data_IF_461455046249
#
_entry.id   IF_461455046249
#
_cell.length_a   1.000
_cell.length_b   1.000
_cell.length_c   1.000
_cell.angle_alpha   90.00
_cell.angle_beta   90.00
_cell.angle_gamma   90.00
#
_symmetry.space_group_name_H-M   'P 1'
#
loop_
_entity.id
_entity.type
_entity.pdbx_description
1 polymer ?
#
# COMPACT_ATOMS: atom_id res chain seq x y z
N UNK A 1 -8.70 -26.29 40.86
CA UNK A 1 -8.46 -25.01 40.72
C UNK A 1 -7.32 -25.21 39.29
N UNK A 2 -8.58 -24.66 38.41
CA UNK A 2 -7.98 -24.11 36.98
C UNK A 2 -7.21 -22.75 36.90
N UNK A 3 -5.45 -23.33 36.76
CA UNK A 3 -4.64 -22.28 37.02
C UNK A 3 -4.79 -21.83 35.03
N UNK A 4 -5.24 -20.42 34.71
CA UNK A 4 -5.00 -19.94 33.39
C UNK A 4 -3.69 -19.30 33.70
N UNK A 5 -3.23 -19.49 32.38
CA UNK A 5 -1.46 -19.71 32.24
C UNK A 5 -1.57 -17.74 31.58
N UNK A 6 -1.05 -17.02 32.57
CA UNK A 6 -0.96 -16.16 32.01
C UNK A 6 -0.15 -15.85 30.67
N UNK A 7 -0.52 -15.29 29.45
CA UNK A 7 0.12 -15.37 28.39
C UNK A 7 1.76 -14.58 28.61
N UNK A 8 2.46 -14.53 28.62
CA UNK A 8 3.17 -13.86 28.65
C UNK A 8 4.02 -13.31 27.66
N UNK A 9 3.63 -12.06 27.09
CA UNK A 9 3.70 -11.34 25.68
C UNK A 9 5.22 -10.72 25.75
N UNK A 10 5.96 -11.40 24.71
CA UNK A 10 7.10 -10.24 24.61
C UNK A 10 7.03 -8.73 24.77
N UNK A 11 7.20 -7.91 25.30
CA UNK A 11 7.29 -6.24 25.20
C UNK A 11 8.74 -6.43 23.85
N UNK A 12 7.92 -5.49 22.95
CA UNK A 12 8.73 -4.80 22.21
C UNK A 12 8.09 -3.54 22.15
N UNK A 13 9.48 -2.38 21.96
CA UNK A 13 9.67 -1.28 21.25
C UNK A 13 8.43 -1.14 20.49
N UNK A 14 7.24 -0.14 20.71
CA UNK A 14 6.88 0.57 19.35
C UNK A 14 7.12 1.30 18.70
N UNK A 15 7.53 1.76 17.37
CA UNK A 15 7.93 2.57 16.25
C UNK A 15 7.30 3.66 16.55
N UNK A 16 5.98 3.95 16.01
CA UNK A 16 5.01 5.08 16.29
C UNK A 16 3.80 4.62 16.85
N UNK A 17 3.25 4.29 16.60
CA UNK A 17 2.03 3.56 17.16
C UNK A 17 2.19 2.96 18.60
N UNK A 18 0.97 3.31 19.49
CA UNK A 18 1.77 2.75 20.88
C UNK A 18 0.39 1.33 20.70
N UNK A 19 -0.54 1.43 19.77
CA UNK A 19 -1.11 0.49 20.33
C UNK A 19 -2.12 0.18 18.21
N UNK A 20 -2.95 -1.02 18.31
CA UNK A 20 -3.46 -1.43 16.79
C UNK A 20 -4.53 0.00 16.67
N UNK A 21 -5.65 0.28 17.57
CA UNK A 21 -6.16 1.29 17.54
C UNK A 21 -5.63 2.74 16.76
N UNK A 22 -4.36 3.25 17.50
CA UNK A 22 -3.98 4.22 16.63
C UNK A 22 -3.28 4.28 15.41
N UNK A 23 -2.48 2.97 15.15
CA UNK A 23 -2.16 2.77 14.09
C UNK A 23 -3.55 2.69 12.66
N UNK A 24 -4.39 2.04 13.21
CA UNK A 24 -5.55 2.18 12.42
C UNK A 24 -5.85 3.76 12.02
N UNK A 25 -6.04 4.66 13.05
CA UNK A 25 -6.02 6.01 12.93
C UNK A 25 -5.20 6.61 12.09
N UNK A 26 -3.99 6.48 12.11
CA UNK A 26 -3.12 6.66 11.45
C UNK A 26 -2.99 6.31 9.52
N UNK A 27 -3.73 4.84 10.07
CA UNK A 27 -3.78 4.82 8.32
C UNK A 27 -4.98 5.54 7.71
N UNK A 28 -6.16 5.53 7.91
CA UNK A 28 -7.33 6.60 7.77
C UNK A 28 -6.17 8.14 7.69
N UNK A 29 -5.88 8.54 8.37
CA UNK A 29 -5.25 10.21 8.41
C UNK A 29 -4.67 10.23 7.36
N UNK A 30 -3.63 9.32 7.02
CA UNK A 30 -3.05 8.94 5.61
C UNK A 30 -3.68 8.98 4.26
N UNK A 31 -4.77 7.84 4.23
CA UNK A 31 -5.51 7.82 3.24
C UNK A 31 -6.30 8.62 3.15
N UNK A 32 -7.04 9.74 3.71
CA UNK A 32 -7.47 10.85 3.19
C UNK A 32 -6.69 12.00 3.13
N UNK A 33 -5.40 12.01 3.59
CA UNK A 33 -4.23 13.32 2.94
C UNK A 33 -3.88 12.67 1.23
N UNK A 34 -4.10 11.58 1.44
CA UNK A 34 -3.41 11.31 -0.19
C UNK A 34 -4.72 11.18 -0.88
N UNK A 35 -5.83 10.76 -0.78
CA UNK A 35 -7.22 11.04 -1.35
C UNK A 35 -7.63 13.13 -2.13
N UNK A 36 -6.54 13.50 -1.41
CA UNK A 36 -6.99 14.93 -1.43
C UNK A 36 -5.57 15.32 -2.12
N UNK A 37 -4.88 14.72 -1.83
CA UNK A 37 -3.37 15.14 -2.60
C UNK A 37 -3.84 14.76 -3.89
N UNK A 38 -4.61 13.50 -4.69
CA UNK A 38 -4.93 12.47 -5.50
C UNK A 38 -5.26 13.62 -6.94
N UNK A 39 -5.98 14.31 -7.08
CA UNK A 39 -6.02 15.45 -8.26
C UNK A 39 -4.94 16.11 -8.60
N UNK A 40 -3.98 16.77 -7.87
CA UNK A 40 -2.84 17.36 -7.84
C UNK A 40 -1.98 16.48 -8.61
N UNK A 41 -1.86 15.50 -7.75
CA UNK A 41 -0.38 13.99 -8.69
C UNK A 41 -1.36 13.64 -9.53
N UNK A 42 -2.77 13.83 -10.22
CA UNK A 42 -3.35 13.42 -11.55
C UNK A 42 -2.74 14.11 -12.07
N UNK A 43 -2.89 15.13 -12.40
CA UNK A 43 -2.61 16.27 -13.30
C UNK A 43 -0.74 16.18 -13.42
N UNK A 44 -0.25 16.61 -12.24
CA UNK A 44 0.97 16.66 -12.17
C UNK A 44 1.76 15.59 -13.25
N UNK A 45 1.43 14.07 -13.31
CA UNK A 45 1.70 13.37 -14.20
C UNK A 45 1.22 12.77 -15.21
N UNK A 46 0.29 13.65 -15.75
CA UNK A 46 -0.13 13.51 -16.95
C UNK A 46 -0.88 12.28 -17.16
N UNK A 47 -1.93 11.93 -15.94
CA UNK A 47 -2.68 10.70 -16.73
C UNK A 47 -4.31 10.79 -16.80
N UNK A 48 -4.02 11.83 -17.35
CA UNK A 48 -5.66 12.14 -17.98
C UNK A 48 -6.07 10.97 -19.22
N UNK A 49 -5.03 10.14 -19.15
CA UNK A 49 -5.59 8.86 -19.88
C UNK A 49 -6.74 8.05 -19.71
N UNK A 50 -7.00 8.81 -17.85
CA UNK A 50 -8.27 7.55 -17.41
C UNK A 50 -8.63 8.61 -16.55
N UNK A 51 -10.08 8.08 -16.28
CA UNK A 51 -10.64 8.81 -15.30
C UNK A 51 -9.99 8.92 -13.71
N UNK A 52 -10.25 10.58 -13.11
CA UNK A 52 -9.98 10.49 -12.46
C UNK A 52 -10.01 9.89 -10.78
N UNK A 53 -11.74 8.90 -11.13
CA UNK A 53 -11.72 8.34 -10.28
C UNK A 53 -11.30 6.63 -10.18
N UNK A 54 -10.93 6.53 -11.63
CA UNK A 54 -10.34 5.01 -11.81
C UNK A 54 -8.55 5.24 -10.87
N UNK A 55 -8.12 6.09 -11.18
CA UNK A 55 -7.08 6.67 -10.16
C UNK A 55 -7.12 6.25 -8.83
N UNK A 56 -8.19 7.63 -8.48
CA UNK A 56 -7.85 7.36 -6.86
C UNK A 56 -8.75 5.37 -6.52
N UNK A 57 -9.28 4.80 -7.09
CA UNK A 57 -9.46 3.37 -7.07
C UNK A 57 -8.12 2.96 -7.03
N UNK A 58 -7.17 3.37 -8.01
CA UNK A 58 -5.88 1.98 -7.73
C UNK A 58 -5.43 2.31 -6.58
N UNK A 59 -5.08 3.89 -6.14
CA UNK A 59 -4.64 4.48 -5.19
C UNK A 59 -5.12 3.82 -3.88
N UNK A 60 -6.41 3.89 -3.66
CA UNK A 60 -7.19 2.62 -2.71
C UNK A 60 -6.38 1.13 -2.73
N UNK A 61 -6.67 0.87 -3.66
CA UNK A 61 -6.23 -0.68 -4.18
C UNK A 61 -5.23 -1.09 -3.45
N UNK A 62 -3.81 -0.31 -3.36
CA UNK A 62 -2.42 -0.41 -2.64
C UNK A 62 -2.77 -0.29 -1.18
N UNK A 63 -4.29 0.78 -0.86
CA UNK A 63 -4.47 0.04 0.67
C UNK A 63 -4.86 -1.14 1.35
N UNK A 64 -5.83 -1.47 -0.02
CA UNK A 64 -6.69 -3.04 0.47
C UNK A 64 -5.40 -3.93 0.64
N UNK A 65 -4.36 -4.02 -0.46
CA UNK A 65 -4.17 -5.42 -0.96
C UNK A 65 -3.48 -5.08 0.54
N UNK A 66 -2.80 -4.38 1.24
CA UNK A 66 -2.10 -4.58 2.76
C UNK A 66 -2.90 -4.65 4.10
N UNK A 67 -4.07 -5.08 3.47
CA UNK A 67 -5.69 -5.35 4.98
C UNK A 67 -5.26 -6.17 5.79
N UNK A 68 -4.51 -7.24 4.92
CA UNK A 68 -4.47 -8.42 5.84
C UNK A 68 -3.08 -8.23 7.24
N UNK A 69 -2.44 -7.10 6.85
CA UNK A 69 -1.85 -7.04 8.19
C UNK A 69 -2.21 -6.69 9.46
N UNK A 70 -1.24 -7.59 10.52
CA UNK A 70 -1.94 -7.30 12.02
C UNK A 70 -1.51 -6.89 12.63
N UNK A 71 0.23 -6.84 12.70
CA UNK A 71 1.18 -6.14 13.63
C UNK A 71 1.68 -4.60 13.21
N UNK A 72 0.79 -3.99 14.40
CA UNK A 72 0.57 -2.29 13.98
C UNK A 72 2.30 -1.44 13.74
N UNK A 73 3.47 -1.89 14.27
CA UNK A 73 4.74 -2.24 13.58
C UNK A 73 5.01 -2.33 12.25
N UNK A 74 4.26 -3.37 11.56
CA UNK A 74 4.54 -3.21 9.89
C UNK A 74 3.59 -1.94 9.50
N UNK A 75 2.61 -2.25 9.46
CA UNK A 75 2.16 -1.44 9.56
C UNK A 75 2.27 0.54 10.05
N UNK A 76 3.22 1.07 10.40
CA UNK A 76 3.77 1.78 10.96
C UNK A 76 4.72 1.75 9.86
N UNK A 77 6.12 1.42 9.58
CA UNK A 77 6.39 0.74 8.66
C UNK A 77 5.83 1.61 6.61
N UNK A 78 4.50 0.75 6.64
CA UNK A 78 4.07 0.97 5.60
C UNK A 78 3.62 2.32 5.60
N UNK A 79 3.28 3.02 6.66
CA UNK A 79 2.51 4.45 6.80
C UNK A 79 4.11 5.23 6.17
N UNK A 80 5.14 5.04 6.87
CA UNK A 80 6.21 5.46 6.54
C UNK A 80 6.84 5.67 4.86
N UNK A 81 6.32 4.40 4.30
CA UNK A 81 7.33 4.12 2.98
C UNK A 81 6.04 4.95 1.96
N UNK A 82 4.81 4.91 2.28
CA UNK A 82 3.63 6.06 2.15
C UNK A 82 3.88 7.25 2.01
N UNK A 83 4.63 7.71 2.80
CA UNK A 83 4.69 9.38 3.06
C UNK A 83 6.26 9.73 2.45
N UNK A 84 6.81 8.53 2.45
CA UNK A 84 8.19 8.85 1.23
C UNK A 84 8.02 8.55 0.22
N UNK A 85 6.96 8.08 -0.54
CA UNK A 85 6.10 7.71 -1.94
C UNK A 85 5.45 9.51 -1.91
N UNK A 86 4.59 9.97 -1.36
CA UNK A 86 4.51 11.14 -1.51
C UNK A 86 5.19 12.07 -1.50
N UNK A 87 6.63 12.33 -0.46
CA UNK A 87 7.38 13.25 -0.82
C UNK A 87 8.07 12.93 -2.02
N UNK A 88 8.37 11.87 -2.65
CA UNK A 88 9.06 11.68 -4.14
C UNK A 88 8.27 12.34 -4.94
N UNK A 89 6.93 12.13 -5.11
CA UNK A 89 5.63 12.60 -6.09
C UNK A 89 5.59 14.30 -5.64
N UNK A 90 6.13 14.73 -4.73
CA UNK A 90 5.66 16.36 -4.38
C UNK A 90 7.24 16.72 -4.91
N UNK A 91 8.36 15.88 -4.86
CA UNK A 91 9.92 16.77 -4.94
C UNK A 91 10.02 16.00 -6.32
N UNK A 92 9.41 15.90 -7.44
CA UNK A 92 9.56 15.38 -8.65
C UNK A 92 10.56 14.15 -8.79
N UNK A 93 10.94 13.53 -7.86
CA UNK A 93 11.88 12.15 -7.96
C UNK A 93 11.16 11.69 -8.94
N UNK A 94 10.44 10.96 -8.54
CA UNK A 94 9.28 10.34 -9.53
C UNK A 94 8.65 10.35 -10.87
N UNK A 95 9.27 9.89 -12.04
CA UNK A 95 8.69 10.14 -13.33
C UNK A 95 7.22 9.56 -13.10
N UNK A 96 6.38 9.49 -14.27
CA UNK A 96 4.85 9.52 -14.53
C UNK A 96 4.97 7.33 -14.94
N UNK A 97 6.00 7.48 -15.82
CA UNK A 97 6.25 6.03 -16.08
C UNK A 97 6.24 5.21 -14.58
N UNK A 98 7.28 5.49 -13.50
CA UNK A 98 7.58 5.37 -12.48
C UNK A 98 6.17 4.81 -11.44
N UNK A 99 5.30 6.03 -11.59
CA UNK A 99 4.31 6.37 -10.47
C UNK A 99 3.23 5.36 -11.22
N UNK A 100 2.84 5.40 -12.54
CA UNK A 100 1.99 4.30 -13.18
C UNK A 100 2.72 2.85 -13.35
N UNK A 101 3.76 2.10 -13.56
CA UNK A 101 4.08 1.11 -13.09
C UNK A 101 3.60 0.29 -11.33
N UNK A 102 4.08 1.36 -10.71
CA UNK A 102 3.59 1.11 -9.76
C UNK A 102 2.48 0.68 -9.33
N UNK A 103 1.41 1.87 -9.74
CA UNK A 103 -0.06 1.28 -9.35
C UNK A 103 -0.51 0.37 -10.23
N UNK A 104 -0.62 0.57 -10.91
CA UNK A 104 -0.95 -0.49 -12.59
C UNK A 104 -0.52 -1.32 -12.39
N UNK A 105 0.57 -1.77 -13.12
CA UNK A 105 1.83 -2.77 -13.34
C UNK A 105 1.45 -3.17 -14.69
N UNK A 106 1.05 -2.19 -15.70
CA UNK A 106 0.73 -2.62 -17.00
C UNK A 106 1.92 -3.29 -17.68
N UNK A 107 3.13 -3.01 -17.58
CA UNK A 107 3.97 -3.91 -18.15
C UNK A 107 4.20 -5.03 -18.10
N UNK A 108 3.82 -5.55 -17.05
CA UNK A 108 4.43 -6.91 -15.95
C UNK A 108 2.90 -8.03 -16.88
N UNK A 109 3.56 -8.64 -17.70
CA UNK A 109 2.06 -9.76 -18.45
C UNK A 109 2.00 -10.65 -17.03
N UNK A 110 0.64 -10.96 -16.90
CA UNK A 110 -0.10 -11.82 -15.67
C UNK A 110 0.64 -13.20 -15.79
N UNK A 111 1.00 -13.08 -14.46
CA UNK A 111 1.55 -14.38 -14.20
C UNK A 111 0.47 -15.65 -14.49
N UNK A 112 0.96 -17.11 -15.16
CA UNK A 112 -0.37 -17.71 -14.72
C UNK A 112 -1.02 -18.08 -13.98
N UNK A 113 -1.86 -18.24 -13.62
CA UNK A 113 -2.65 -18.65 -12.61
C UNK A 113 -2.94 -19.92 -12.01
N UNK A 114 -3.63 -20.51 -13.52
CA UNK A 114 -4.12 -21.74 -13.21
C UNK A 114 -2.95 -22.90 -13.45
N UNK A 115 -2.77 -24.09 -13.23
CA UNK A 115 -2.04 -25.56 -13.39
C UNK A 115 -1.32 -25.39 -14.75
N UNK A 116 -2.54 -25.42 -15.67
CA UNK A 116 -2.74 -25.79 -17.53
C UNK A 116 -1.75 -24.50 -17.81
N UNK A 117 -2.04 -23.39 -17.81
CA UNK A 117 -1.36 -21.97 -18.24
C UNK A 117 0.10 -22.06 -17.74
N UNK A 118 0.35 -22.19 -16.59
CA UNK A 118 1.66 -22.18 -15.63
C UNK A 118 2.43 -23.57 -15.95
N UNK A 119 1.70 -24.67 -16.34
CA UNK A 119 2.64 -26.05 -16.82
C UNK A 119 2.96 -25.57 -18.23
N UNK A 120 2.33 -24.99 -19.57
CA UNK A 120 2.49 -24.41 -20.75
C UNK A 120 3.38 -23.49 -21.21
N UNK A 121 3.59 -22.97 -19.86
CA UNK A 121 4.62 -21.50 -20.03
C UNK A 121 5.96 -22.06 -19.70
N UNK A 122 6.02 -23.25 -18.32
CA UNK A 122 7.29 -23.56 -18.11
C UNK A 122 8.16 -24.74 -18.44
N UNK A 123 7.83 -24.75 -20.21
CA UNK A 123 8.52 -25.33 -21.36
C UNK A 123 9.70 -24.64 -21.31
N UNK A 124 10.38 -23.77 -20.94
CA UNK A 124 11.56 -23.28 -21.23
C UNK A 124 12.25 -23.71 -19.88
#
# INVERSE_FOLDING_TARGET
MIRTATATTREVIPIVSANKAQSRSNVLALYKEMQRYAPKLYKQFHFDDMPLSVFRAALKKQYINNAHLTDFRVIDRKIAECRQVMLACQKHWYNSYHLRNNLFRENVEAKPKDFLSTFLRSKN
#
